data_IF_645996156015
#
_entry.id   IF_645996156015
#
_cell.length_a   1.000
_cell.length_b   1.000
_cell.length_c   1.000
_cell.angle_alpha   90.00
_cell.angle_beta   90.00
_cell.angle_gamma   90.00
#
_symmetry.space_group_name_H-M   'P 1'
#
loop_
_entity.id
_entity.type
_entity.pdbx_description
1 polymer ?
#
# COMPACT_ATOMS: atom_id res chain seq x y z
N UNK A 1 -12.41 8.51 -25.28
CA UNK A 1 -11.88 7.45 -23.45
C UNK A 1 -11.42 8.30 -22.99
N UNK A 2 -12.82 9.63 -22.16
CA UNK A 2 -12.23 10.20 -21.26
C UNK A 2 -11.23 9.85 -20.16
N UNK A 3 -9.96 10.32 -19.85
CA UNK A 3 -9.15 10.39 -19.12
C UNK A 3 -9.67 11.62 -17.51
N UNK A 4 -9.83 11.37 -16.83
CA UNK A 4 -10.50 11.81 -15.63
C UNK A 4 -8.90 11.13 -14.86
N UNK A 5 -8.42 12.90 -15.13
CA UNK A 5 -6.54 13.16 -14.67
C UNK A 5 -7.29 13.80 -13.47
N UNK A 6 -6.98 12.97 -12.43
CA UNK A 6 -7.03 13.15 -10.92
C UNK A 6 -6.25 15.44 -10.20
N UNK A 7 -7.02 15.92 -10.04
CA UNK A 7 -6.73 16.65 -9.61
C UNK A 7 -5.66 17.10 -8.17
N UNK A 8 -4.39 16.81 -8.44
CA UNK A 8 -3.15 16.90 -7.37
C UNK A 8 -2.67 18.15 -7.22
N UNK A 9 -3.28 18.91 -6.96
CA UNK A 9 -2.90 20.54 -6.30
C UNK A 9 -1.06 20.36 -6.22
N UNK A 10 -0.24 20.81 -6.83
CA UNK A 10 0.81 21.59 -7.05
C UNK A 10 1.15 22.35 -5.38
N UNK A 11 2.20 21.80 -4.68
CA UNK A 11 2.21 22.66 -3.62
C UNK A 11 2.96 21.68 -2.55
N UNK A 12 2.40 20.48 -1.97
CA UNK A 12 3.36 20.08 -0.72
C UNK A 12 4.14 18.62 -1.31
N UNK A 13 5.49 18.68 -1.13
CA UNK A 13 6.20 17.22 -1.43
C UNK A 13 5.32 16.07 -0.73
N UNK A 14 4.38 15.73 -0.81
CA UNK A 14 4.03 14.70 -0.18
C UNK A 14 4.60 13.70 -0.33
N UNK A 15 5.85 13.42 0.56
CA UNK A 15 6.89 12.26 0.27
C UNK A 15 6.01 10.83 -0.02
N UNK A 16 5.57 10.25 -1.11
CA UNK A 16 5.15 8.61 -1.38
C UNK A 16 6.60 7.83 -0.94
N UNK A 17 5.77 7.20 0.33
CA UNK A 17 7.04 5.84 0.28
C UNK A 17 6.29 4.63 0.70
N UNK A 18 6.98 3.93 0.23
CA UNK A 18 6.67 2.08 -0.12
C UNK A 18 6.24 2.15 0.88
N UNK A 19 5.19 0.92 1.54
CA UNK A 19 5.17 0.11 2.44
C UNK A 19 6.22 -0.94 3.14
N UNK A 20 7.04 -1.62 1.80
CA UNK A 20 7.99 -2.14 1.76
C UNK A 20 9.07 -1.38 2.93
N UNK A 21 9.28 -0.35 2.53
CA UNK A 21 10.13 0.55 3.27
C UNK A 21 10.18 0.58 4.46
N UNK A 22 8.84 1.02 5.22
CA UNK A 22 8.50 1.53 6.37
C UNK A 22 9.00 0.12 7.58
N UNK A 23 9.22 1.03 8.63
CA UNK A 23 9.29 0.08 10.29
C UNK A 23 8.11 -0.32 10.37
N UNK A 24 8.16 -1.03 11.76
CA UNK A 24 6.67 -1.31 12.37
C UNK A 24 5.79 0.23 12.72
N UNK A 25 4.66 0.07 12.54
CA UNK A 25 4.04 1.30 13.19
C UNK A 25 2.90 1.30 11.91
N UNK A 26 2.45 2.56 12.17
CA UNK A 26 0.61 2.90 11.66
C UNK A 26 0.74 3.73 10.60
N UNK A 27 0.69 3.37 9.43
CA UNK A 27 0.40 4.27 7.90
C UNK A 27 -0.78 4.53 7.24
N UNK A 28 -1.24 5.40 6.49
CA UNK A 28 -2.17 5.72 5.16
C UNK A 28 -1.76 5.27 3.96
N UNK A 29 -2.36 4.69 4.05
CA UNK A 29 -2.61 4.27 2.07
C UNK A 29 -2.47 5.59 1.19
N UNK A 30 -1.84 6.05 0.70
CA UNK A 30 -1.77 6.97 -0.08
C UNK A 30 -2.38 6.66 -1.42
N UNK A 31 -2.00 5.48 -2.44
CA UNK A 31 -2.00 4.98 -3.56
C UNK A 31 -1.70 3.71 -3.59
N UNK A 32 -2.36 2.68 -4.72
CA UNK A 32 -2.18 1.06 -4.58
C UNK A 32 -2.13 1.09 -5.66
N UNK A 33 -0.58 0.55 -6.26
CA UNK A 33 0.31 0.58 -7.75
C UNK A 33 -0.55 -1.16 -8.17
N UNK A 34 -0.67 -1.11 -9.63
CA UNK A 34 -1.41 -2.88 -10.24
C UNK A 34 0.56 -2.95 -10.98
N UNK A 35 0.90 -4.00 -10.16
CA UNK A 35 2.19 -4.62 -10.66
C UNK A 35 2.22 -6.01 -11.50
N UNK A 36 2.33 -5.92 -13.06
CA UNK A 36 1.79 -6.68 -13.67
C UNK A 36 2.62 -8.56 -13.22
N UNK A 37 3.67 -8.26 -12.58
CA UNK A 37 4.45 -9.18 -12.19
C UNK A 37 4.42 -9.99 -10.66
N UNK A 38 2.93 -9.23 -10.29
CA UNK A 38 2.68 -9.99 -8.83
C UNK A 38 1.71 -10.62 -9.20
N UNK A 39 0.71 -11.15 -10.41
CA UNK A 39 -0.44 -11.76 -10.75
C UNK A 39 -1.83 -11.02 -9.86
N UNK A 40 -1.49 -9.74 -8.85
CA UNK A 40 -2.03 -9.40 -7.56
C UNK A 40 -2.76 -8.39 -8.55
N UNK A 41 -4.32 -8.66 -8.92
CA UNK A 41 -5.02 -6.99 -9.21
C UNK A 41 -5.25 -6.39 -8.04
N UNK A 42 -5.55 -5.16 -8.55
CA UNK A 42 -6.01 -3.82 -7.51
C UNK A 42 -7.79 -4.39 -6.81
N UNK A 43 -8.39 -5.41 -7.86
CA UNK A 43 -9.24 -5.61 -7.11
C UNK A 43 -9.17 -6.51 -5.77
N UNK A 44 -8.55 -7.17 -5.96
CA UNK A 44 -7.86 -7.97 -4.87
C UNK A 44 -7.36 -7.40 -3.37
N UNK A 45 -6.77 -6.72 -3.56
CA UNK A 45 -5.75 -5.29 -2.89
C UNK A 45 -6.83 -4.59 -1.88
N UNK A 46 -8.20 -4.10 -2.55
CA UNK A 46 -9.31 -3.37 -2.66
C UNK A 46 -10.23 -4.44 -1.32
N UNK A 47 -10.67 -5.66 -1.72
CA UNK A 47 -11.20 -6.66 -1.07
C UNK A 47 -10.60 -6.95 0.33
N UNK A 48 -8.89 -7.12 0.31
CA UNK A 48 -8.42 -6.94 1.64
C UNK A 48 -8.43 -6.16 2.72
N UNK A 49 -9.22 -4.62 1.59
CA UNK A 49 -9.30 -3.71 2.46
C UNK A 49 -7.99 -2.38 2.25
N UNK A 50 -7.13 -2.85 1.11
CA UNK A 50 -6.61 -2.07 0.96
C UNK A 50 -6.82 -0.91 -0.04
N UNK A 51 -6.83 -0.03 0.35
CA UNK A 51 -8.29 1.11 -0.25
C UNK A 51 -6.87 2.41 0.23
N UNK A 52 -7.13 3.22 -0.75
CA UNK A 52 -6.56 5.00 -0.23
C UNK A 52 -7.75 5.58 0.57
N UNK A 53 -6.91 6.00 1.62
CA UNK A 53 -7.19 6.86 2.84
C UNK A 53 -7.23 5.98 4.06
N UNK A 54 -7.28 4.49 4.15
CA UNK A 54 -7.27 3.65 4.71
C UNK A 54 -6.04 3.45 5.55
N UNK A 55 -6.24 3.13 6.69
CA UNK A 55 -5.00 2.98 7.65
C UNK A 55 -4.40 1.40 7.87
N UNK A 56 -3.51 1.18 7.52
CA UNK A 56 -2.55 -0.14 7.59
C UNK A 56 -1.52 0.00 8.63
N UNK A 57 -1.69 -1.27 9.48
CA UNK A 57 -0.26 -1.14 10.73
C UNK A 57 0.51 -2.46 10.41
N UNK A 58 1.68 -1.62 9.93
CA UNK A 58 2.58 -2.50 9.75
C UNK A 58 3.21 -3.50 11.06
N UNK A 59 3.41 -4.93 11.59
CA UNK A 59 3.36 -5.50 12.81
C UNK A 59 4.87 -5.92 12.58
N UNK A 60 5.19 -6.66 11.47
CA UNK A 60 6.55 -7.43 11.12
C UNK A 60 7.04 -7.22 9.94
N UNK A 61 8.08 -6.52 9.55
CA UNK A 61 8.99 -6.12 8.56
C UNK A 61 10.64 -6.71 8.56
N UNK A 62 10.17 -7.83 8.50
CA UNK A 62 11.94 -8.30 8.01
C UNK A 62 12.32 -8.47 6.93
N UNK A 63 13.24 -7.87 6.63
CA UNK A 63 14.09 -8.47 5.14
C UNK A 63 14.15 -9.43 4.43
N UNK A 64 13.81 -10.03 5.36
CA UNK A 64 14.31 -11.53 4.81
C UNK A 64 12.73 -12.38 4.85
N UNK A 65 11.69 -11.62 4.87
CA UNK A 65 10.48 -12.44 5.17
C UNK A 65 9.43 -11.44 4.73
N UNK A 66 7.97 -12.10 4.68
CA UNK A 66 6.42 -11.36 4.10
C UNK A 66 7.03 -10.26 5.33
N UNK A 67 6.13 -9.23 4.30
CA UNK A 67 5.52 -8.24 5.79
C UNK A 67 4.17 -8.78 6.02
N UNK A 68 4.24 -8.28 7.76
CA UNK A 68 3.15 -8.77 8.32
C UNK A 68 1.89 -7.57 8.18
N UNK A 69 0.88 -7.36 8.17
CA UNK A 69 0.32 -6.26 8.14
C UNK A 69 -1.15 -6.42 8.95
N UNK A 70 -1.42 -5.14 9.75
CA UNK A 70 -2.93 -5.53 9.78
C UNK A 70 -4.03 -4.43 9.43
N UNK A 71 -4.93 -4.71 8.55
CA UNK A 71 -5.73 -3.88 7.68
C UNK A 71 -7.16 -3.82 8.89
N UNK A 72 -7.81 -2.90 9.40
CA UNK A 72 -9.20 -2.96 10.16
C UNK A 72 -8.58 -3.97 11.44
N UNK A 73 -9.38 -5.55 11.55
CA UNK A 73 -9.17 -6.52 12.53
C UNK A 73 -8.30 -7.59 11.83
N UNK A 74 -7.91 -7.93 10.77
CA UNK A 74 -7.42 -8.88 9.81
C UNK A 74 -6.24 -8.60 9.89
N UNK A 75 -5.36 -9.56 10.42
CA UNK A 75 -3.94 -9.51 10.30
C UNK A 75 -3.26 -10.51 8.89
N UNK A 76 -2.59 -9.71 8.04
CA UNK A 76 -2.40 -10.54 6.58
C UNK A 76 -1.20 -10.46 6.07
N UNK A 77 -0.54 -11.54 5.60
CA UNK A 77 1.13 -11.76 5.32
C UNK A 77 0.71 -11.55 4.32
N UNK A 78 1.72 -10.46 3.82
CA UNK A 78 1.76 -9.78 2.31
C UNK A 78 3.25 -10.06 1.75
N UNK A 79 3.82 -10.51 0.38
CA UNK A 79 4.95 -10.48 0.20
C UNK A 79 5.87 -9.03 -0.20
N UNK A 80 6.69 -9.16 -0.17
CA UNK A 80 7.63 -8.19 -0.25
C UNK A 80 7.45 -6.85 -1.48
N UNK A 81 6.86 -8.37 -2.87
CA UNK A 81 6.76 -7.47 -3.91
C UNK A 81 5.73 -6.88 -3.99
N UNK A 82 4.63 -7.50 -3.12
CA UNK A 82 3.40 -6.36 -3.48
C UNK A 82 3.35 -5.41 -2.40
N UNK A 83 4.03 -5.42 -1.24
CA UNK A 83 4.15 -4.25 -0.65
C UNK A 83 4.92 -2.96 -1.39
N UNK A 84 5.64 -3.21 -2.62
CA UNK A 84 6.29 -2.43 -3.00
C UNK A 84 5.22 -1.47 -3.54
N UNK A 85 4.35 -2.21 -4.07
CA UNK A 85 3.23 -1.78 -4.94
C UNK A 85 2.25 -0.61 -3.66
N UNK A 86 2.59 -0.56 -2.90
CA UNK A 86 1.62 0.15 -1.65
C UNK A 86 2.17 1.75 -0.97
N UNK A 87 2.12 2.69 -1.40
CA UNK A 87 2.07 4.03 -1.05
C UNK A 87 2.02 4.49 0.16
N UNK A 88 2.24 4.82 1.29
CA UNK A 88 2.29 5.50 2.50
C UNK A 88 2.95 6.92 2.43
N UNK A 89 1.87 7.42 3.96
CA UNK A 89 2.76 7.94 4.70
C UNK A 89 2.62 7.64 5.99
#
# INVERSE_FOLDING_TARGET
>A
MIYFGSPYKSGESQKFERLADKNVGKYTILKVENNPETHTSCKKLNEMGLITGKMVKVVINDKKGPLTIVIGNTKVAISRKLANNIYVN
#
